data_IF_706568224309
#
_entry.id   IF_706568224309
#
_cell.length_a   1.000
_cell.length_b   1.000
_cell.length_c   1.000
_cell.angle_alpha   90.00
_cell.angle_beta   90.00
_cell.angle_gamma   90.00
#
_symmetry.space_group_name_H-M   'P 1'
#
loop_
_entity.id
_entity.type
_entity.pdbx_description
1 polymer ?
#
# COMPACT_ATOMS: atom_id res chain seq x y z
N UNK A 1 13.11 15.93 3.44
CA UNK A 1 13.29 17.07 1.96
C UNK A 1 12.43 18.58 3.10
N UNK A 2 11.52 18.31 3.39
CA UNK A 2 10.55 19.23 3.96
C UNK A 2 11.19 19.74 5.08
N UNK A 3 11.88 18.86 5.92
CA UNK A 3 11.94 18.57 7.28
C UNK A 3 10.66 18.92 8.35
N UNK A 4 10.07 18.48 8.39
CA UNK A 4 8.54 19.04 8.45
C UNK A 4 7.92 17.72 9.42
N UNK A 5 7.46 17.62 10.58
CA UNK A 5 6.94 16.09 11.52
C UNK A 5 5.49 15.15 10.43
N UNK A 6 5.89 14.74 10.57
CA UNK A 6 4.52 13.33 9.49
C UNK A 6 3.48 13.18 10.59
N UNK A 7 2.64 13.90 10.87
CA UNK A 7 1.82 13.45 10.97
C UNK A 7 0.31 12.62 10.32
N UNK A 8 -0.08 11.39 10.73
CA UNK A 8 -0.83 10.31 9.82
C UNK A 8 -2.61 11.03 10.84
N UNK A 9 -3.63 11.01 9.63
CA UNK A 9 -4.75 11.44 10.19
C UNK A 9 -5.95 10.16 9.64
N UNK A 10 -6.37 9.55 11.05
CA UNK A 10 -7.84 8.31 10.44
C UNK A 10 -8.46 9.16 10.54
N UNK A 11 -9.65 9.04 9.09
CA UNK A 11 -10.84 9.75 9.12
C UNK A 11 -11.86 8.77 9.10
N UNK A 12 -12.46 8.64 10.11
CA UNK A 12 -12.98 7.94 10.91
C UNK A 12 -13.91 8.18 11.30
N UNK A 13 -15.14 9.24 11.00
CA UNK A 13 -16.29 9.73 11.09
C UNK A 13 -17.52 9.06 10.26
N UNK A 14 -17.00 8.67 9.32
CA UNK A 14 -17.89 7.89 8.27
C UNK A 14 -18.14 6.71 8.63
N UNK A 15 -19.21 6.42 9.33
CA UNK A 15 -19.05 4.86 10.56
C UNK A 15 -19.55 3.94 9.48
N UNK A 16 -20.17 3.89 8.33
CA UNK A 16 -20.73 3.16 7.06
C UNK A 16 -19.59 2.90 6.36
N UNK A 17 -18.36 3.06 6.45
CA UNK A 17 -16.99 3.44 5.15
C UNK A 17 -16.00 2.41 6.41
N UNK A 18 -16.40 2.35 7.53
CA UNK A 18 -15.32 2.45 8.80
C UNK A 18 -14.86 0.65 8.49
N UNK A 19 -13.86 0.73 7.78
CA UNK A 19 -13.71 -1.16 8.39
C UNK A 19 -13.04 -1.52 10.08
N UNK A 20 -13.23 -2.33 10.58
CA UNK A 20 -12.81 -2.06 12.13
C UNK A 20 -11.59 -2.93 11.99
N UNK A 21 -10.51 -2.82 12.47
CA UNK A 21 -8.72 -2.78 12.08
C UNK A 21 -7.98 -2.12 11.20
N UNK A 22 -9.31 -1.52 10.18
CA UNK A 22 -8.04 -0.68 8.84
C UNK A 22 -7.38 -0.14 9.05
N UNK A 23 -6.94 0.88 10.38
CA UNK A 23 -6.23 2.22 11.20
C UNK A 23 -5.01 0.86 11.38
N UNK A 24 -5.70 -0.02 12.54
CA UNK A 24 -3.90 -0.80 12.91
C UNK A 24 -2.94 -1.52 11.09
N UNK A 25 -4.09 -1.85 10.73
CA UNK A 25 -3.41 -2.26 9.30
C UNK A 25 -2.69 -1.12 8.59
N UNK A 26 -3.01 0.02 8.53
CA UNK A 26 -1.86 1.09 7.91
C UNK A 26 -1.05 1.43 8.57
N UNK A 27 -1.27 1.41 10.42
CA UNK A 27 -0.03 1.64 10.76
C UNK A 27 1.26 0.26 10.81
N UNK A 28 0.59 -1.10 10.62
CA UNK A 28 1.45 -1.78 10.40
C UNK A 28 2.44 -1.69 9.19
N UNK A 29 1.59 -0.92 7.99
CA UNK A 29 2.00 -1.13 6.67
C UNK A 29 3.15 0.14 6.67
N UNK A 30 2.75 1.04 7.45
CA UNK A 30 3.66 2.20 8.03
C UNK A 30 5.16 1.94 8.08
N UNK A 31 4.93 1.29 9.21
CA UNK A 31 6.24 0.54 10.42
C UNK A 31 7.01 -0.29 9.45
N UNK A 32 6.31 -1.24 8.50
CA UNK A 32 7.14 -2.39 7.81
C UNK A 32 7.94 -1.41 6.36
N UNK A 33 7.85 -0.32 6.26
CA UNK A 33 8.10 0.34 5.27
C UNK A 33 9.35 1.65 5.85
N UNK A 34 9.59 1.46 7.38
CA UNK A 34 10.13 2.31 7.90
C UNK A 34 9.93 3.73 8.44
N UNK A 35 8.70 4.16 7.61
CA UNK A 35 8.11 5.26 7.75
C UNK A 35 7.92 5.95 9.67
N UNK A 36 9.15 7.30 9.59
CA UNK A 36 8.82 7.78 10.74
C UNK A 36 7.48 8.77 10.95
N UNK A 37 6.55 9.01 11.99
CA UNK A 37 5.95 9.76 12.05
C UNK A 37 5.64 10.11 13.95
N UNK A 38 5.27 11.54 13.52
CA UNK A 38 5.22 12.43 15.09
C UNK A 38 4.08 11.71 15.91
N UNK A 39 2.84 11.22 15.18
CA UNK A 39 1.59 11.26 15.95
C UNK A 39 0.44 10.57 14.57
N UNK A 40 -0.51 9.76 15.54
CA UNK A 40 -1.53 9.56 14.81
C UNK A 40 -2.77 9.71 15.35
N UNK A 41 -3.44 10.23 14.65
CA UNK A 41 -5.06 11.22 14.65
C UNK A 41 -6.06 10.76 14.59
N UNK A 42 -7.08 10.18 15.85
CA UNK A 42 -8.37 10.04 14.69
C UNK A 42 -9.23 11.30 14.73
N UNK A 43 -9.96 11.64 13.21
CA UNK A 43 -10.77 12.65 13.29
C UNK A 43 -12.23 12.68 14.31
N UNK A 44 -12.46 11.59 14.94
CA UNK A 44 -13.68 11.83 15.52
C UNK A 44 -13.35 12.11 16.98
N UNK A 45 -11.76 11.88 17.11
CA UNK A 45 -11.81 12.72 18.45
C UNK A 45 -11.45 14.30 18.58
N UNK A 46 -11.77 14.68 17.13
CA UNK A 46 -11.94 16.36 17.22
C UNK A 46 -13.38 16.93 17.24
N UNK A 47 -14.41 15.62 16.93
CA UNK A 47 -15.72 16.03 16.91
C UNK A 47 -16.62 17.46 17.88
N UNK A 48 -16.22 17.29 19.39
CA UNK A 48 -16.32 18.64 19.64
C UNK A 48 -15.88 19.71 19.44
N UNK A 49 -14.97 20.39 19.08
CA UNK A 49 -14.18 21.25 17.85
C UNK A 49 -14.74 21.73 17.16
N UNK A 50 -14.97 20.49 15.78
CA UNK A 50 -15.80 20.48 14.67
C UNK A 50 -17.43 21.47 14.95
N UNK A 51 -18.11 20.57 16.00
CA UNK A 51 -19.53 21.44 16.81
C UNK A 51 -19.35 22.54 16.97
N UNK A 52 -18.19 23.26 17.92
CA UNK A 52 -17.72 24.19 18.36
C UNK A 52 -17.40 25.14 17.41
N UNK A 53 -17.01 24.64 16.58
CA UNK A 53 -16.45 25.89 15.42
C UNK A 53 -17.70 26.27 14.32
N UNK A 54 -18.51 25.28 13.82
CA UNK A 54 -19.57 25.74 13.37
C UNK A 54 -20.71 26.21 13.82
N UNK A 55 -20.60 26.35 15.48
CA UNK A 55 -21.43 27.66 15.99
C UNK A 55 -20.84 28.54 16.19
N UNK A 56 -19.17 28.69 15.84
CA UNK A 56 -18.80 29.61 16.07
C UNK A 56 -19.46 30.59 14.40
N UNK A 57 -19.57 30.06 13.13
CA UNK A 57 -19.38 30.25 11.83
C UNK A 57 -20.93 30.80 12.27
N UNK A 58 -22.13 30.22 12.50
CA UNK A 58 -23.41 30.63 12.98
C UNK A 58 -23.91 31.65 13.35
N UNK A 59 -23.27 31.78 14.54
CA UNK A 59 -22.90 33.31 15.53
C UNK A 59 -22.12 34.62 14.55
N UNK A 60 -21.12 34.17 13.58
CA UNK A 60 -20.56 35.16 12.86
C UNK A 60 -21.37 35.54 11.43
N UNK A 61 -23.14 34.52 11.15
CA UNK A 61 -24.00 35.02 10.41
C UNK A 61 -22.85 34.63 9.17
N UNK A 62 -21.94 33.35 8.75
CA UNK A 62 -21.05 32.98 7.88
C UNK A 62 -21.56 31.69 7.71
N UNK A 63 -22.41 30.89 8.48
CA UNK A 63 -22.92 29.68 8.17
C UNK A 63 -24.62 29.96 8.71
N UNK A 64 -24.96 28.61 8.22
CA UNK A 64 -27.01 29.26 8.56
C UNK A 64 -27.83 27.46 8.90
N UNK A 65 -28.43 27.75 9.15
CA UNK A 65 -29.24 26.41 9.65
C UNK A 65 -30.48 26.50 8.31
N UNK A 66 -30.12 24.99 7.62
CA UNK A 66 -30.78 24.45 6.32
C UNK A 66 -31.97 23.37 6.61
N UNK A 67 -33.18 23.74 6.59
CA UNK A 67 -34.28 22.64 6.92
C UNK A 67 -34.53 22.07 5.67
N UNK A 68 -33.89 21.91 4.55
CA UNK A 68 -34.48 21.21 3.14
C UNK A 68 -34.16 19.90 3.20
N UNK A 69 -35.05 19.03 3.10
CA UNK A 69 -35.06 17.75 2.54
C UNK A 69 -34.62 17.26 1.54
N UNK A 70 -34.13 16.15 2.01
CA UNK A 70 -33.60 15.24 0.57
C UNK A 70 -33.98 15.47 -0.74
N UNK A 71 -35.11 15.16 -0.34
CA UNK A 71 -36.07 15.26 -2.05
C UNK A 71 -35.99 16.82 -2.26
N UNK A 72 -36.11 17.77 -1.67
CA UNK A 72 -35.82 18.96 -2.24
C UNK A 72 -34.42 19.32 -3.37
N UNK A 73 -33.78 18.82 -1.73
CA UNK A 73 -32.01 18.92 -2.63
C UNK A 73 -31.87 17.88 -4.13
N UNK A 74 -32.64 16.65 -3.92
CA UNK A 74 -32.39 15.88 -5.24
C UNK A 74 -33.51 16.67 -6.76
N UNK A 75 -34.43 17.39 -6.21
CA UNK A 75 -35.38 17.89 -7.29
C UNK A 75 -34.41 19.28 -7.61
N UNK A 76 -33.46 19.87 -7.09
CA UNK A 76 -32.47 21.08 -7.16
C UNK A 76 -31.47 20.46 -7.90
N UNK A 77 -31.00 19.41 -8.17
CA UNK A 77 -30.11 18.73 -8.22
C UNK A 77 -30.59 18.69 -10.03
N UNK A 78 -31.65 17.10 -10.03
CA UNK A 78 -32.24 17.27 -11.64
C UNK A 78 -32.21 18.06 -12.35
N UNK A 79 -33.20 19.28 -11.75
CA UNK A 79 -33.03 20.46 -12.39
C UNK A 79 -31.52 21.14 -13.42
N UNK A 80 -30.59 20.57 -12.16
CA UNK A 80 -29.31 21.64 -12.63
C UNK A 80 -28.73 20.24 -13.82
N UNK A 81 -29.46 19.31 -13.81
CA UNK A 81 -28.38 18.47 -14.42
C UNK A 81 -29.55 18.37 -15.97
N UNK A 82 -30.89 18.81 -16.14
CA UNK A 82 -31.35 19.17 -16.94
C UNK A 82 -31.29 20.28 -18.28
N UNK A 83 -30.78 21.34 -17.11
CA UNK A 83 -30.27 22.94 -17.86
C UNK A 83 -28.27 22.41 -18.17
N UNK A 84 -28.10 21.38 -17.89
CA UNK A 84 -26.77 21.34 -18.40
C UNK A 84 -25.80 21.86 -17.35
N UNK A 85 -26.11 21.74 -16.11
CA UNK A 85 -25.28 22.59 -15.46
C UNK A 85 -24.85 22.50 -14.08
N UNK A 86 -23.49 22.51 -13.72
CA UNK A 86 -23.21 22.10 -12.60
C UNK A 86 -24.43 22.93 -11.19
N UNK A 87 -24.50 21.40 -10.30
CA UNK A 87 -25.42 21.49 -9.00
C UNK A 87 -24.92 22.96 -8.28
N UNK A 88 -25.92 23.73 -8.12
CA UNK A 88 -25.91 25.07 -7.23
C UNK A 88 -26.94 24.85 -6.31
N UNK A 89 -26.90 25.30 -4.91
CA UNK A 89 -28.17 25.19 -3.95
C UNK A 89 -28.72 26.68 -3.70
N UNK A 90 -30.01 26.90 -4.45
CA UNK A 90 -30.87 27.66 -4.94
C UNK A 90 -30.70 28.87 -3.28
N UNK A 91 -29.92 29.09 -2.05
CA UNK A 91 -30.17 29.88 -0.97
C UNK A 91 -31.67 29.79 -0.45
N UNK A 92 -32.06 29.09 -0.77
CA UNK A 92 -33.70 29.10 0.37
C UNK A 92 -33.83 29.51 1.54
N UNK A 93 -32.70 28.48 2.42
CA UNK A 93 -32.78 28.81 3.85
C UNK A 93 -31.86 29.89 4.34
N UNK A 94 -30.98 30.82 3.82
CA UNK A 94 -29.93 31.56 3.71
C UNK A 94 -31.13 33.07 3.88
N UNK A 95 -32.07 32.90 3.13
CA UNK A 95 -32.93 33.99 3.27
C UNK A 95 -33.48 34.30 4.56
N UNK A 96 -34.03 32.98 5.27
CA UNK A 96 -34.56 32.88 6.66
C UNK A 96 -34.36 33.58 8.07
N UNK A 97 -35.44 34.59 8.29
CA UNK A 97 -35.15 35.25 9.28
C UNK A 97 -35.13 34.26 10.63
N UNK A 98 -33.98 34.98 11.69
CA UNK A 98 -33.55 34.56 12.71
C UNK A 98 -34.77 33.98 13.55
N UNK A 99 -36.21 34.29 13.25
CA UNK A 99 -37.52 34.55 14.29
C UNK A 99 -37.85 33.25 13.45
N UNK A 100 -38.17 33.06 12.51
CA UNK A 100 -38.27 31.87 11.40
C UNK A 100 -37.56 30.73 12.06
N UNK A 101 -35.95 30.91 11.89
CA UNK A 101 -35.39 29.74 12.40
C UNK A 101 -35.31 29.03 13.77
N UNK A 102 -35.55 30.37 15.10
CA UNK A 102 -35.49 30.10 16.25
C UNK A 102 -37.16 29.04 16.54
N UNK A 103 -37.80 29.18 15.65
CA UNK A 103 -39.46 28.99 15.90
C UNK A 103 -39.47 27.43 14.96
N UNK A 104 -38.81 27.12 14.13
CA UNK A 104 -38.68 25.96 13.47
C UNK A 104 -38.19 25.29 14.04
N UNK A 105 -39.28 23.90 14.16
CA UNK A 105 -38.46 22.67 15.47
C UNK A 105 -38.43 21.77 14.17
N UNK A 106 -37.63 21.74 13.62
CA UNK A 106 -37.32 20.69 12.18
C UNK A 106 -35.83 20.01 12.65
N UNK A 107 -35.55 19.16 12.30
CA UNK A 107 -34.07 18.70 12.08
C UNK A 107 -33.46 19.87 10.92
N UNK A 108 -32.40 20.02 10.82
CA UNK A 108 -31.42 20.67 10.56
C UNK A 108 -30.09 20.48 10.10
N UNK A 109 -29.40 20.54 9.11
CA UNK A 109 -27.89 20.91 8.85
C UNK A 109 -27.47 22.20 8.81
N UNK A 110 -26.24 21.92 9.11
CA UNK A 110 -25.72 23.26 9.07
C UNK A 110 -24.97 23.71 7.96
N UNK A 111 -25.05 24.96 7.30
CA UNK A 111 -24.45 24.89 5.94
C UNK A 111 -23.78 26.21 5.74
N UNK A 112 -22.20 26.65 5.17
CA UNK A 112 -21.54 27.48 5.36
C UNK A 112 -22.18 28.00 3.71
N UNK A 113 -22.00 29.77 4.39
CA UNK A 113 -22.31 30.77 2.81
C UNK A 113 -21.13 30.86 1.68
N UNK A 114 -21.73 30.76 0.77
CA UNK A 114 -20.30 31.41 -0.67
C UNK A 114 -19.39 32.30 -0.53
N UNK A 115 -18.49 32.13 -0.65
CA UNK A 115 -17.13 32.91 -0.18
C UNK A 115 -17.48 34.68 -0.82
N UNK A 116 -17.70 35.49 -0.05
CA UNK A 116 -17.51 36.98 -0.64
C UNK A 116 -16.59 37.33 -2.04
N UNK A 117 -15.34 36.42 -1.92
CA UNK A 117 -14.64 36.41 -3.24
C UNK A 117 -14.17 35.35 -3.77
N UNK A 118 -14.09 34.77 -4.71
CA UNK A 118 -13.52 33.67 -5.36
C UNK A 118 -12.53 33.05 -4.79
N UNK A 119 -12.51 31.84 -4.51
CA UNK A 119 -10.86 31.36 -4.25
C UNK A 119 -10.70 30.81 -5.24
N UNK A 120 -9.32 31.35 -6.05
CA UNK A 120 -8.77 31.11 -7.03
C UNK A 120 -7.57 29.59 -6.87
N UNK A 121 -8.39 28.57 -6.55
CA UNK A 121 -7.42 27.46 -6.91
C UNK A 121 -7.89 26.22 -7.94
N UNK A 122 -8.91 26.25 -8.40
CA UNK A 122 -9.32 25.49 -9.86
C UNK A 122 -9.97 26.67 -10.75
N UNK A 123 -10.90 26.64 -11.54
CA UNK A 123 -11.57 27.05 -12.75
C UNK A 123 -13.42 27.14 -11.94
N UNK A 124 -13.56 26.01 -10.73
CA UNK A 124 -14.74 25.98 -10.26
C UNK A 124 -14.65 27.05 -8.99
N UNK A 125 -15.99 27.99 -8.98
CA UNK A 125 -16.34 28.39 -8.06
C UNK A 125 -16.87 27.49 -6.73
N UNK A 126 -16.68 27.74 -5.40
CA UNK A 126 -17.29 27.36 -4.27
C UNK A 126 -18.33 27.54 -4.21
N UNK A 127 -19.66 27.49 -3.81
CA UNK A 127 -20.79 27.24 -3.81
C UNK A 127 -21.45 27.07 -2.60
N UNK A 128 -22.62 27.77 -1.82
CA UNK A 128 -22.77 27.67 -0.46
C UNK A 128 -22.73 25.68 -0.18
N UNK A 129 -22.21 24.67 0.62
CA UNK A 129 -22.10 23.82 1.38
C UNK A 129 -22.53 23.50 2.27
N UNK A 130 -22.86 21.90 3.20
CA UNK A 130 -23.45 21.61 4.08
C UNK A 130 -22.22 21.29 4.97
N UNK A 131 -21.94 21.82 6.14
CA UNK A 131 -20.61 21.39 6.80
C UNK A 131 -20.73 20.65 8.26
N UNK A 132 -21.96 20.72 8.63
CA UNK A 132 -22.46 19.98 9.68
C UNK A 132 -23.82 19.01 9.13
N UNK A 133 -24.08 17.68 8.80
CA UNK A 133 -25.24 16.68 8.91
C UNK A 133 -26.49 17.18 10.15
N UNK A 134 -27.05 16.46 9.75
CA UNK A 134 -28.39 16.66 11.26
C UNK A 134 -27.89 16.22 12.21
N UNK A 135 -27.30 15.29 11.72
CA UNK A 135 -27.29 14.31 13.39
C UNK A 135 -26.08 15.18 14.16
N UNK A 136 -25.51 15.94 13.58
CA UNK A 136 -24.50 17.52 13.95
C UNK A 136 -22.87 16.82 13.86
N UNK A 137 -22.47 15.62 12.85
CA UNK A 137 -21.56 15.05 12.44
C UNK A 137 -21.04 16.05 11.34
N UNK A 138 -19.70 16.48 11.02
CA UNK A 138 -18.78 16.98 10.40
C UNK A 138 -18.94 16.29 9.09
N UNK A 139 -19.15 16.98 8.27
CA UNK A 139 -18.76 16.61 6.21
C UNK A 139 -17.32 16.60 6.43
N UNK A 140 -17.01 15.55 5.24
CA UNK A 140 -15.48 15.63 4.57
C UNK A 140 -14.46 16.59 5.03
N UNK A 141 -15.23 17.63 3.78
CA UNK A 141 -14.41 18.81 3.93
C UNK A 141 -14.00 20.22 5.22
N UNK A 142 -15.36 20.00 5.63
CA UNK A 142 -15.55 21.02 7.20
C UNK A 142 -14.40 20.06 7.94
N UNK A 143 -14.75 18.74 8.28
CA UNK A 143 -13.95 17.97 9.19
C UNK A 143 -12.18 18.24 8.99
N UNK A 144 -11.67 17.78 7.63
CA UNK A 144 -10.38 17.99 7.68
C UNK A 144 -9.93 19.30 7.44
N UNK A 145 -10.77 20.73 7.31
CA UNK A 145 -10.54 21.96 7.24
C UNK A 145 -10.20 22.45 8.78
N UNK A 146 -11.14 21.93 9.46
CA UNK A 146 -10.97 22.25 11.51
C UNK A 146 -9.79 21.29 11.56
N UNK A 147 -9.46 20.27 11.06
CA UNK A 147 -8.55 19.29 11.92
C UNK A 147 -7.07 19.68 11.57
N UNK A 148 -6.89 20.30 9.98
CA UNK A 148 -5.62 20.95 9.57
C UNK A 148 -5.39 21.99 10.00
N UNK A 149 -6.68 22.80 10.91
CA UNK A 149 -6.36 24.31 11.66
C UNK A 149 -6.00 24.02 13.08
N UNK A 150 -6.29 23.05 13.49
CA UNK A 150 -6.16 22.50 15.16
C UNK A 150 -4.51 22.11 15.32
N UNK A 151 -4.63 21.02 14.11
CA UNK A 151 -3.29 20.37 14.12
C UNK A 151 -2.10 21.34 14.05
N UNK A 152 -2.08 22.94 13.32
CA UNK A 152 -1.10 23.46 12.59
C UNK A 152 -0.48 22.59 11.66
N UNK A 153 -0.91 22.37 10.53
CA UNK A 153 -0.78 21.89 9.72
C UNK A 153 -0.14 22.81 8.52
N UNK A 154 1.08 22.25 8.34
CA UNK A 154 2.05 23.36 6.77
C UNK A 154 1.34 23.05 5.50
N UNK A 155 1.65 21.34 5.52
CA UNK A 155 1.54 20.98 4.26
C UNK A 155 0.25 19.28 4.26
N UNK A 156 -0.17 19.53 3.02
CA UNK A 156 -1.36 18.34 2.91
C UNK A 156 -0.79 17.44 2.02
N UNK A 157 -0.55 16.33 1.78
CA UNK A 157 -0.03 15.03 0.71
C UNK A 157 -1.41 14.68 0.59
N UNK A 158 -2.07 14.40 -0.66
CA UNK A 158 -3.20 13.27 -1.07
C UNK A 158 -3.62 13.05 -2.53
N UNK A 159 -4.25 12.69 -2.55
CA UNK A 159 -4.83 11.89 -3.97
C UNK A 159 -5.41 12.98 -4.48
N UNK A 160 -5.12 13.24 -6.04
CA UNK A 160 -5.62 14.25 -6.93
C UNK A 160 -7.41 14.07 -6.95
N UNK A 161 -7.74 13.05 -6.70
CA UNK A 161 -9.50 12.78 -6.50
C UNK A 161 -9.73 14.14 -5.24
N UNK A 162 -8.95 14.63 -4.56
CA UNK A 162 -9.12 15.41 -3.61
C UNK A 162 -8.99 17.26 -4.37
N UNK A 163 -8.57 17.53 -5.60
CA UNK A 163 -8.10 18.69 -5.58
C UNK A 163 -9.10 19.58 -5.78
N UNK A 164 -10.41 18.68 -5.81
CA UNK A 164 -11.79 19.93 -5.74
C UNK A 164 -12.36 20.56 -4.54
N UNK A 165 -11.91 19.68 -3.88
CA UNK A 165 -11.63 19.59 -1.92
C UNK A 165 -11.13 20.66 -1.66
N UNK A 166 -10.21 21.01 -2.13
CA UNK A 166 -9.35 22.14 -1.73
C UNK A 166 -9.71 23.55 -1.77
N UNK A 167 -10.02 24.36 -2.35
CA UNK A 167 -10.94 25.61 -2.76
C UNK A 167 -11.94 25.93 -1.05
N UNK A 168 -12.76 24.18 -0.83
CA UNK A 168 -13.95 24.34 -0.26
C UNK A 168 -13.39 24.61 1.58
N UNK A 169 -12.51 24.03 1.51
CA UNK A 169 -11.25 23.48 2.79
C UNK A 169 -10.65 24.79 2.98
N UNK A 170 -10.29 25.81 2.37
CA UNK A 170 -9.38 27.15 1.86
C UNK A 170 -10.73 28.26 2.76
N UNK A 171 -11.82 27.86 1.92
CA UNK A 171 -13.33 28.68 2.32
C UNK A 171 -13.50 28.35 3.67
N UNK A 172 -13.84 27.41 4.39
CA UNK A 172 -13.78 26.93 5.58
C UNK A 172 -12.75 27.45 6.60
N UNK A 173 -11.43 27.66 6.43
CA UNK A 173 -10.36 28.13 7.34
C UNK A 173 -10.72 29.52 7.26
N UNK A 174 -10.81 30.24 6.31
CA UNK A 174 -10.78 31.62 5.93
C UNK A 174 -11.89 32.38 6.62
N UNK A 175 -13.02 31.78 6.69
CA UNK A 175 -14.41 31.98 7.50
C UNK A 175 -14.54 32.15 8.47
N UNK A 176 -13.31 31.26 9.18
CA UNK A 176 -12.93 31.45 10.75
C UNK A 176 -11.34 32.15 10.91
N UNK A 177 -11.14 33.08 10.14
CA UNK A 177 -9.77 33.78 10.02
C UNK A 177 -9.23 33.29 10.45
N UNK A 178 -8.79 32.28 10.08
CA UNK A 178 -7.43 31.25 9.85
C UNK A 178 -6.42 31.87 8.60
N UNK A 179 -5.71 32.73 8.90
CA UNK A 179 -4.88 33.19 7.20
C UNK A 179 -3.63 31.99 7.19
N UNK A 180 -3.05 31.57 7.89
CA UNK A 180 -2.01 30.75 7.71
C UNK A 180 -1.83 29.79 6.73
N UNK A 181 -1.04 29.80 5.35
CA UNK A 181 -0.80 29.35 4.30
C UNK A 181 -0.95 27.42 4.48
N UNK A 182 -1.79 26.99 4.20
CA UNK A 182 -1.44 25.63 3.91
C UNK A 182 -0.91 25.18 2.52
N UNK A 183 -0.18 24.65 2.41
CA UNK A 183 0.88 23.62 1.14
C UNK A 183 -0.40 23.07 0.21
N UNK A 184 -0.56 22.28 -0.59
CA UNK A 184 -1.04 21.42 -0.97
C UNK A 184 0.01 20.52 -2.51
N UNK A 185 -0.51 19.26 -1.62
CA UNK A 185 0.39 18.25 -3.00
C UNK A 185 -0.75 17.47 -3.41
N UNK A 186 -1.03 17.07 -5.01
CA UNK A 186 -1.41 16.51 -5.09
C UNK A 186 -1.21 15.33 -6.13
N UNK A 187 -0.99 13.95 -5.39
CA UNK A 187 -0.70 12.88 -6.05
C UNK A 187 -1.43 12.53 -7.46
N UNK A 188 -0.89 12.05 -8.59
CA UNK A 188 -1.46 11.70 -9.82
C UNK A 188 -2.29 9.82 -8.71
N UNK A 189 -3.39 9.63 -9.68
CA UNK A 189 -3.87 8.53 -9.14
C UNK A 189 -3.03 7.56 -10.31
N UNK A 190 -2.81 6.23 -9.45
CA UNK A 190 -1.91 4.86 -10.29
C UNK A 190 -3.69 3.44 -10.75
N UNK A 191 -3.48 3.96 -12.25
CA UNK A 191 -4.29 3.51 -12.68
C UNK A 191 -4.05 1.94 -13.25
N UNK A 192 -5.19 1.06 -13.78
CA UNK A 192 -4.76 -0.53 -13.56
C UNK A 192 -4.33 -0.84 -12.63
N UNK A 193 -3.92 -0.91 -11.58
CA UNK A 193 -3.42 -1.52 -10.10
C UNK A 193 -4.98 -2.78 -9.81
N UNK A 194 -5.19 -3.52 -10.71
CA UNK A 194 -6.21 -4.54 -10.85
C UNK A 194 -5.77 -6.05 -10.90
N UNK A 195 -5.29 -6.54 -10.24
CA UNK A 195 -5.44 -8.24 -10.42
C UNK A 195 -6.16 -8.62 -11.50
N UNK A 196 -6.00 -9.77 -12.10
CA UNK A 196 -6.50 -11.08 -12.85
C UNK A 196 -8.00 -11.10 -12.45
N UNK A 197 -7.90 -11.24 -11.07
CA UNK A 197 -8.89 -11.82 -9.62
C UNK A 197 -10.20 -10.75 -9.70
N UNK A 198 -10.14 -9.74 -10.45
CA UNK A 198 -10.67 -8.15 -10.17
C UNK A 198 -10.55 -7.60 -8.71
N UNK A 199 -9.56 -7.63 -8.24
CA UNK A 199 -8.91 -7.25 -6.78
C UNK A 199 -8.49 -6.23 -7.09
N UNK A 200 -8.40 -4.87 -6.65
CA UNK A 200 -7.28 -3.76 -6.33
C UNK A 200 -6.27 -4.20 -5.64
N UNK A 201 -5.32 -4.23 -6.52
CA UNK A 201 -3.67 -4.49 -5.87
C UNK A 201 -3.46 -3.38 -4.81
N UNK A 202 -3.39 -3.82 -3.47
CA UNK A 202 -3.25 -2.96 -2.19
C UNK A 202 -1.60 -3.52 -1.91
N UNK A 203 -1.10 -2.78 -1.14
CA UNK A 203 0.46 -2.69 -0.55
C UNK A 203 0.29 -3.81 0.30
N UNK A 204 -0.59 -4.13 0.94
CA UNK A 204 -1.54 -5.50 1.76
C UNK A 204 -0.95 -7.12 1.17
N UNK A 205 -1.36 -6.45 -0.36
CA UNK A 205 -1.26 -7.98 -1.37
C UNK A 205 -0.50 -7.82 -1.72
N UNK A 206 0.38 -6.93 -1.97
CA UNK A 206 2.18 -7.42 -2.51
C UNK A 206 2.87 -7.61 -1.15
N UNK A 207 2.85 -7.60 -0.04
CA UNK A 207 3.78 -7.86 0.40
C UNK A 207 3.30 -9.59 0.92
N UNK A 208 1.88 -9.76 0.72
CA UNK A 208 1.36 -11.09 0.82
C UNK A 208 1.87 -12.00 -0.20
N UNK A 209 2.13 -11.48 -1.57
CA UNK A 209 2.75 -12.14 -2.65
C UNK A 209 4.25 -12.10 -2.40
N UNK A 210 4.78 -11.84 -1.33
CA UNK A 210 6.45 -11.75 -0.95
C UNK A 210 6.86 -10.66 -1.60
N UNK A 211 6.52 -9.61 -2.38
CA UNK A 211 7.65 -8.32 -2.73
C UNK A 211 8.21 -7.94 -1.39
N UNK A 212 9.28 -7.22 -1.45
CA UNK A 212 10.06 -6.49 -0.45
C UNK A 212 9.47 -4.93 -0.43
N UNK A 213 9.50 -4.45 1.04
CA UNK A 213 8.79 -3.71 1.11
C UNK A 213 9.60 -2.69 0.61
N UNK A 214 10.97 -2.35 0.24
CA UNK A 214 12.11 -1.81 -0.19
C UNK A 214 12.25 -1.44 -1.24
N UNK A 215 11.06 -2.79 -2.39
CA UNK A 215 10.96 -2.59 -3.58
C UNK A 215 9.87 -2.29 -4.01
N UNK A 216 8.77 -2.05 -3.20
CA UNK A 216 7.47 -1.68 -3.44
C UNK A 216 7.82 -0.13 -3.48
N UNK A 217 8.72 0.12 -2.35
CA UNK A 217 9.03 1.91 -2.17
C UNK A 217 9.33 2.34 -3.48
N UNK A 218 10.46 1.54 -3.97
CA UNK A 218 11.57 2.23 -4.87
C UNK A 218 10.41 2.03 -6.00
N UNK A 219 9.30 1.12 -6.08
CA UNK A 219 8.21 1.50 -7.20
C UNK A 219 7.78 2.21 -6.94
N UNK A 220 7.09 2.38 -5.72
CA UNK A 220 6.22 3.98 -5.78
C UNK A 220 6.74 5.07 -5.86
N UNK A 221 8.33 5.03 -5.67
CA UNK A 221 8.79 6.31 -6.19
C UNK A 221 9.11 6.61 -7.52
N UNK A 222 9.23 5.54 -8.54
CA UNK A 222 9.99 5.28 -9.61
C UNK A 222 8.25 5.77 -10.98
N UNK A 223 7.52 5.36 -10.70
CA UNK A 223 6.49 5.47 -11.00
C UNK A 223 5.72 7.05 -11.13
N UNK A 224 5.85 6.95 -12.42
CA UNK A 224 5.32 8.55 -12.76
C UNK A 224 6.49 9.47 -12.41
N UNK A 225 7.49 9.11 -12.09
CA UNK A 225 8.50 10.11 -11.54
C UNK A 225 10.02 9.99 -12.50
N UNK A 226 10.88 10.90 -13.01
CA UNK A 226 12.06 11.24 -13.62
C UNK A 226 13.14 10.98 -12.32
N UNK A 227 13.80 9.35 -12.61
CA UNK A 227 14.99 9.30 -10.93
C UNK A 227 16.21 8.69 -12.18
N UNK A 228 17.08 9.42 -11.01
CA UNK A 228 18.52 9.20 -12.06
C UNK A 228 19.03 7.65 -12.07
N UNK A 229 18.11 6.28 -11.41
CA UNK A 229 18.42 5.08 -11.53
C UNK A 229 16.90 4.68 -11.24
N UNK A 230 16.93 3.26 -11.72
CA UNK A 230 15.35 2.54 -11.43
C UNK A 230 15.65 2.14 -10.39
N UNK A 231 16.75 0.98 -9.67
CA UNK A 231 16.77 0.38 -8.58
C UNK A 231 17.71 1.94 -7.39
N UNK A 232 16.88 1.80 -6.59
CA UNK A 232 17.77 2.44 -5.25
C UNK A 232 16.79 2.45 -3.77
N UNK A 233 17.87 2.47 -3.06
CA UNK A 233 16.46 2.69 -1.38
C UNK A 233 16.25 4.08 -1.10
N UNK A 234 15.45 4.54 0.12
CA UNK A 234 15.19 5.30 0.05
C UNK A 234 15.69 6.17 0.35
N UNK A 235 16.49 5.72 1.18
CA UNK A 235 18.00 6.47 1.49
C UNK A 235 18.72 7.55 0.57
N UNK A 236 18.88 7.25 -0.13
CA UNK A 236 19.44 7.44 -1.52
C UNK A 236 18.30 8.27 -2.40
N UNK A 237 17.26 7.95 -2.50
CA UNK A 237 16.25 8.96 -2.88
C UNK A 237 16.03 9.89 -2.06
N UNK A 238 16.10 10.01 -1.04
CA UNK A 238 15.78 11.57 -0.34
C UNK A 238 16.66 12.33 -0.75
N UNK A 239 17.70 12.39 -1.27
CA UNK A 239 19.29 12.95 -1.44
C UNK A 239 18.74 13.47 -3.32
N UNK A 240 18.36 13.20 -3.68
CA UNK A 240 17.77 13.70 -5.61
C UNK A 240 16.35 13.66 -5.62
N UNK A 241 15.67 13.46 -4.95
CA UNK A 241 14.18 13.62 -4.68
C UNK A 241 13.44 14.91 -4.54
N UNK A 242 12.83 15.46 -5.78
CA UNK A 242 12.08 17.12 -5.27
C UNK A 242 10.58 16.87 -5.29
N UNK A 243 9.93 17.42 -4.34
CA UNK A 243 8.47 16.98 -4.20
C UNK A 243 7.90 17.55 -5.51
N UNK A 244 8.58 19.12 -5.58
CA UNK A 244 7.98 19.91 -7.09
C UNK A 244 8.10 18.87 -8.56
N UNK A 245 8.48 18.44 -8.44
CA UNK A 245 8.55 17.08 -9.61
C UNK A 245 7.82 15.90 -9.98
N UNK A 246 7.25 16.00 -8.90
CA UNK A 246 6.38 14.67 -8.94
C UNK A 246 4.96 14.56 -10.19
N UNK A 247 5.24 14.23 -11.28
CA UNK A 247 4.58 14.02 -11.77
C UNK A 247 2.95 14.30 -11.54
N UNK A 248 2.42 15.39 -12.36
CA UNK A 248 0.94 15.34 -12.38
C UNK A 248 -0.07 14.46 -13.57
N UNK A 249 0.05 13.98 -14.10
CA UNK A 249 -0.29 12.11 -15.15
C UNK A 249 -0.10 11.16 -14.44
N UNK A 250 -1.34 10.64 -14.52
CA UNK A 250 -1.81 9.48 -14.25
C UNK A 250 -0.76 8.87 -14.53
N UNK A 251 -0.89 7.50 -13.47
CA UNK A 251 0.64 6.58 -13.49
C UNK A 251 -0.17 5.57 -14.07
N UNK A 252 0.76 4.62 -15.02
CA UNK A 252 -0.07 3.14 -15.22
C UNK A 252 0.87 2.39 -14.10
N UNK A 253 0.20 1.40 -13.16
CA UNK A 253 0.62 0.03 -12.88
C UNK A 253 0.94 -0.90 -13.81
N UNK A 254 2.51 -1.20 -13.48
CA UNK A 254 3.11 -2.25 -14.00
C UNK A 254 3.79 -3.47 -13.41
N UNK A 255 2.86 -4.51 -13.34
CA UNK A 255 3.50 -5.73 -12.06
C UNK A 255 4.64 -6.29 -12.95
N UNK A 256 5.17 -6.45 -14.28
CA UNK A 256 6.60 -6.96 -14.37
C UNK A 256 7.56 -6.20 -14.10
N UNK A 257 7.43 -4.46 -14.21
CA UNK A 257 8.25 -3.75 -13.70
C UNK A 257 8.70 -3.37 -12.27
N UNK A 258 7.56 -3.98 -11.51
CA UNK A 258 7.58 -4.08 -9.82
C UNK A 258 8.37 -5.88 -9.75
N UNK A 259 7.75 -6.69 -10.36
CA UNK A 259 9.09 -8.23 -9.95
C UNK A 259 10.49 -7.95 -10.36
N UNK A 260 10.58 -7.22 -11.69
CA UNK A 260 11.89 -7.20 -11.73
C UNK A 260 12.72 -6.16 -10.88
N UNK A 261 12.16 -4.83 -10.26
CA UNK A 261 12.51 -4.10 -9.44
C UNK A 261 12.85 -5.02 -7.85
N UNK A 262 11.64 -5.86 -7.65
CA UNK A 262 11.73 -6.78 -6.40
C UNK A 262 12.64 -7.93 -6.35
N UNK A 263 13.31 -8.69 -8.28
CA UNK A 263 14.24 -9.32 -8.07
C UNK A 263 15.66 -8.68 -7.67
N UNK A 264 15.85 -7.14 -8.18
CA UNK A 264 17.00 -6.35 -8.03
C UNK A 264 17.38 -6.50 -6.64
N UNK A 265 16.53 -5.63 -5.64
CA UNK A 265 16.67 -5.95 -4.17
C UNK A 265 16.90 -7.24 -3.65
N UNK A 266 16.37 -8.25 -4.10
CA UNK A 266 16.65 -9.46 -3.30
C UNK A 266 17.80 -10.36 -3.54
N UNK A 267 18.23 -9.68 -4.61
CA UNK A 267 19.98 -9.48 -5.80
C UNK A 267 21.01 -9.25 -4.43
N UNK A 268 20.45 -8.23 -3.33
CA UNK A 268 21.54 -7.39 -2.72
C UNK A 268 21.00 -7.86 -1.72
N UNK A 269 19.96 -8.20 -0.82
CA UNK A 269 19.37 -8.89 0.03
C UNK A 269 20.90 -9.13 0.90
N UNK A 270 21.38 -8.95 2.25
CA UNK A 270 21.87 -10.30 2.94
C UNK A 270 21.17 -11.16 3.05
N UNK A 271 22.72 -12.47 2.59
CA UNK A 271 22.23 -13.99 2.50
C UNK A 271 21.61 -14.14 3.99
N UNK A 272 21.96 -13.99 5.09
CA UNK A 272 21.47 -14.50 6.29
C UNK A 272 19.82 -14.11 6.80
N UNK A 273 19.63 -12.89 6.23
CA UNK A 273 18.35 -12.03 6.21
C UNK A 273 17.52 -12.65 5.70
N UNK A 274 17.79 -12.78 4.00
CA UNK A 274 16.89 -13.97 3.22
C UNK A 274 16.99 -15.50 3.87
N UNK A 275 17.71 -15.95 4.28
CA UNK A 275 17.71 -17.05 5.00
C UNK A 275 16.36 -16.99 5.80
N UNK A 276 16.71 -16.10 7.24
CA UNK A 276 15.64 -16.01 8.59
C UNK A 276 14.18 -16.01 7.71
N UNK A 277 13.88 -14.99 6.34
CA UNK A 277 13.13 -14.69 5.86
C UNK A 277 12.21 -15.86 4.98
N UNK A 278 13.35 -17.08 4.75
CA UNK A 278 12.55 -18.11 4.15
C UNK A 278 12.69 -19.41 5.24
N UNK A 279 12.71 -19.25 6.55
CA UNK A 279 12.42 -19.72 7.69
C UNK A 279 13.54 -20.54 8.51
N UNK A 280 14.85 -20.58 7.77
CA UNK A 280 16.03 -20.88 8.12
C UNK A 280 17.03 -19.91 9.14
N UNK A 281 18.10 -20.20 9.68
CA UNK A 281 19.48 -19.40 10.30
C UNK A 281 20.56 -19.88 9.63
N UNK A 282 20.68 -20.25 8.44
CA UNK A 282 22.27 -20.32 7.82
C UNK A 282 22.07 -19.77 6.77
N UNK A 283 23.55 -18.92 6.14
CA UNK A 283 23.70 -18.28 5.61
C UNK A 283 23.88 -19.03 4.02
N UNK A 284 23.98 -19.98 3.99
CA UNK A 284 23.99 -21.10 2.76
C UNK A 284 22.15 -20.89 2.26
N UNK A 285 21.44 -21.31 3.03
CA UNK A 285 20.15 -21.00 2.14
C UNK A 285 19.86 -20.05 2.37
N UNK A 286 20.13 -18.97 2.18
CA UNK A 286 20.27 -17.20 1.83
C UNK A 286 20.44 -17.09 0.50
N UNK A 287 21.62 -18.31 0.28
CA UNK A 287 22.87 -18.18 -1.36
C UNK A 287 21.38 -19.17 -2.19
N UNK A 288 21.25 -20.25 -1.69
CA UNK A 288 19.89 -21.23 -2.33
C UNK A 288 19.14 -20.37 -2.79
N UNK A 289 17.76 -19.35 -1.92
CA UNK A 289 17.69 -18.87 -2.35
C UNK A 289 17.83 -17.73 -4.19
N UNK A 290 18.97 -17.11 -3.31
CA UNK A 290 19.31 -16.58 -4.63
C UNK A 290 19.44 -17.68 -6.12
N UNK A 291 20.18 -18.53 -6.04
CA UNK A 291 20.08 -19.50 -7.34
C UNK A 291 18.64 -19.09 -7.91
N UNK A 292 17.64 -19.65 -7.30
CA UNK A 292 16.36 -19.88 -8.30
C UNK A 292 16.09 -17.94 -8.46
N UNK A 293 16.53 -17.18 -8.13
CA UNK A 293 16.39 -15.67 -8.75
C UNK A 293 16.05 -15.67 -10.18
N UNK A 294 16.60 -16.03 -10.81
CA UNK A 294 16.05 -16.24 -12.07
C UNK A 294 14.86 -16.31 -12.87
N UNK A 295 14.20 -17.55 -12.14
CA UNK A 295 12.67 -18.54 -12.16
C UNK A 295 11.74 -17.99 -11.32
N UNK A 296 12.34 -16.74 -10.26
CA UNK A 296 11.44 -16.52 -9.14
C UNK A 296 11.53 -14.70 -9.28
N UNK A 297 10.82 -14.18 -8.84
CA UNK A 297 10.62 -13.04 -8.92
C UNK A 297 10.21 -12.18 -6.68
N UNK A 298 9.65 -12.83 -6.21
CA UNK A 298 9.14 -12.96 -4.95
C UNK A 298 9.58 -13.53 -3.64
N UNK A 299 9.67 -13.05 -2.74
CA UNK A 299 9.87 -14.44 -1.52
C UNK A 299 9.08 -15.48 -1.16
N UNK A 300 7.60 -15.12 -2.03
CA UNK A 300 7.03 -16.65 -1.60
C UNK A 300 7.02 -17.77 -2.83
N UNK A 301 8.08 -16.90 -4.15
CA UNK A 301 8.34 -18.30 -5.56
C UNK A 301 9.77 -18.57 -4.94
N UNK A 302 10.63 -17.66 -4.15
CA UNK A 302 11.22 -18.69 -3.56
C UNK A 302 11.36 -19.76 -2.65
N UNK A 303 10.40 -19.30 -1.88
CA UNK A 303 10.22 -20.37 -0.44
C UNK A 303 9.25 -21.78 -1.79
N UNK A 304 8.51 -21.54 -2.50
CA UNK A 304 7.88 -22.65 -3.21
C UNK A 304 8.94 -23.74 -4.00
N UNK A 305 10.16 -22.68 -4.35
CA UNK A 305 11.45 -23.63 -4.56
C UNK A 305 12.05 -24.12 -3.95
N UNK A 306 12.35 -23.63 -2.74
CA UNK A 306 13.03 -23.99 -1.60
C UNK A 306 12.65 -25.19 -1.06
N UNK A 307 11.45 -25.29 -0.48
CA UNK A 307 10.67 -26.02 0.58
C UNK A 307 10.82 -27.25 -0.06
N UNK A 308 10.70 -27.96 -1.44
CA UNK A 308 10.81 -29.16 -1.81
C UNK A 308 11.78 -29.81 -1.41
N UNK A 309 13.34 -29.20 -1.47
CA UNK A 309 14.37 -28.95 -0.90
C UNK A 309 14.01 -30.54 -0.07
N UNK A 310 13.59 -29.42 1.18
CA UNK A 310 13.70 -30.05 2.58
C UNK A 310 12.48 -30.97 3.08
N UNK A 311 11.37 -30.90 1.62
CA UNK A 311 9.78 -31.63 2.34
C UNK A 311 10.23 -33.28 1.63
N UNK A 312 9.48 -34.25 2.96
CA UNK A 312 9.50 -35.91 2.49
C UNK A 312 9.43 -35.73 1.20
N UNK A 313 9.82 -36.55 0.20
CA UNK A 313 10.23 -37.01 -1.21
C UNK A 313 9.46 -38.10 -1.95
N UNK A 314 8.70 -38.54 -2.46
CA UNK A 314 7.61 -39.16 -3.05
C UNK A 314 9.07 -40.33 -4.13
N UNK A 315 8.81 -41.29 -4.44
CA UNK A 315 9.81 -42.03 -5.26
C UNK A 315 9.54 -41.50 -6.80
N UNK A 316 10.57 -40.63 -7.97
CA UNK A 316 10.53 -40.28 -8.75
C UNK A 316 9.42 -41.44 -10.08
N UNK A 317 8.45 -41.37 -10.27
CA UNK A 317 7.86 -42.03 -11.62
C UNK A 317 8.76 -42.29 -12.50
N UNK A 318 8.58 -43.32 -12.92
CA UNK A 318 9.33 -44.27 -14.04
C UNK A 318 10.76 -44.36 -13.44
N UNK A 319 11.14 -44.36 -12.02
CA UNK A 319 12.65 -44.23 -11.23
C UNK A 319 12.62 -44.98 -10.03
N UNK A 320 11.66 -45.61 -9.90
CA UNK A 320 10.98 -46.36 -8.27
C UNK A 320 12.10 -47.14 -8.02
N UNK A 321 13.00 -48.21 -8.20
CA UNK A 321 13.56 -48.80 -7.80
C UNK A 321 14.75 -47.92 -7.77
N UNK A 322 15.58 -46.87 -8.89
CA UNK A 322 16.70 -46.44 -8.48
C UNK A 322 16.71 -45.60 -7.49
N UNK A 323 15.04 -44.75 -7.54
CA UNK A 323 15.23 -44.06 -6.19
C UNK A 323 15.37 -44.31 -4.54
N UNK A 324 14.77 -45.90 -4.84
CA UNK A 324 14.82 -46.43 -3.22
C UNK A 324 16.05 -46.94 -3.00
N UNK A 325 17.24 -47.32 -4.02
CA UNK A 325 18.32 -47.67 -3.78
C UNK A 325 19.62 -46.50 -3.45
N UNK A 326 18.80 -45.29 -4.19
CA UNK A 326 19.76 -43.83 -3.82
C UNK A 326 19.42 -43.47 -2.78
N UNK A 327 18.22 -43.93 -2.11
CA UNK A 327 17.63 -43.45 -0.91
C UNK A 327 18.10 -44.43 0.20
N UNK A 328 18.45 -45.20 0.12
CA UNK A 328 18.79 -46.01 1.18
C UNK A 328 20.46 -46.13 0.91
N UNK A 329 21.53 -45.98 -0.49
CA UNK A 329 22.96 -45.81 0.33
C UNK A 329 23.28 -44.44 0.55
N UNK A 330 22.36 -42.74 0.55
CA UNK A 330 22.12 -41.49 0.79
C UNK A 330 22.67 -41.80 2.60
N UNK A 331 21.13 -42.75 3.09
CA UNK A 331 21.09 -42.80 4.62
C UNK A 331 22.68 -43.37 5.24
N UNK A 332 22.87 -43.65 4.40
CA UNK A 332 24.34 -44.63 5.16
C UNK A 332 25.78 -43.83 4.39
N UNK A 333 25.70 -42.74 3.78
CA UNK A 333 26.46 -42.13 3.15
C UNK A 333 27.32 -41.12 3.84
N UNK A 334 28.82 -41.54 4.05
CA UNK A 334 29.79 -40.22 4.21
C UNK A 334 29.43 -38.88 4.34
N UNK A 335 29.83 -37.89 4.82
CA UNK A 335 29.84 -36.67 4.45
C UNK A 335 30.97 -36.22 2.98
N UNK A 336 30.38 -35.61 2.18
CA UNK A 336 31.25 -35.47 0.82
C UNK A 336 31.07 -33.69 0.60
N UNK A 337 32.51 -33.35 0.73
CA UNK A 337 32.27 -31.59 0.20
C UNK A 337 31.51 -31.53 -1.14
N UNK A 338 32.13 -32.08 -2.13
CA UNK A 338 31.87 -32.08 -3.35
C UNK A 338 30.68 -32.87 -3.78
N UNK A 339 30.17 -32.93 -4.91
CA UNK A 339 28.71 -33.30 -5.66
C UNK A 339 29.38 -34.43 -6.57
N UNK A 340 30.51 -34.40 -7.02
CA UNK A 340 31.38 -35.22 -8.28
C UNK A 340 31.41 -36.46 -7.44
N UNK A 341 32.46 -36.13 -5.64
CA UNK A 341 32.63 -37.45 -4.89
C UNK A 341 31.35 -38.10 -4.67
N UNK A 342 30.27 -37.24 -4.01
CA UNK A 342 29.12 -38.16 -3.64
C UNK A 342 28.43 -39.15 -4.98
N UNK A 343 28.17 -38.28 -6.02
CA UNK A 343 28.18 -39.23 -7.18
C UNK A 343 28.51 -40.40 -7.50
N UNK A 344 30.21 -40.00 -7.70
CA UNK A 344 30.99 -41.28 -7.78
C UNK A 344 30.70 -42.41 -6.40
N UNK A 345 30.32 -41.86 -5.50
CA UNK A 345 30.24 -43.43 -4.24
C UNK A 345 28.96 -44.23 -4.71
N UNK A 346 27.69 -43.12 -4.58
CA UNK A 346 26.60 -43.08 -5.23
C UNK A 346 26.47 -44.25 -6.52
N UNK A 347 27.35 -44.15 -7.35
CA UNK A 347 27.36 -44.77 -8.65
C UNK A 347 27.97 -46.11 -8.48
N UNK A 348 29.13 -46.22 -7.38
CA UNK A 348 29.86 -47.21 -7.04
C UNK A 348 28.88 -48.33 -6.26
N UNK A 349 27.91 -47.86 -5.38
CA UNK A 349 27.43 -48.56 -4.20
C UNK A 349 26.25 -49.08 -4.85
N UNK A 350 25.85 -48.61 -5.62
CA UNK A 350 24.04 -48.47 -6.65
C UNK A 350 24.57 -49.21 -7.56
N UNK A 351 25.52 -49.61 -8.53
CA UNK A 351 25.70 -49.84 -9.38
C UNK A 351 25.02 -49.17 -10.83
N UNK A 352 24.17 -47.82 -10.36
CA UNK A 352 23.58 -46.87 -11.35
C UNK A 352 24.19 -46.46 -12.18
N UNK A 353 23.91 -45.81 -13.44
CA UNK A 353 25.00 -44.97 -14.65
C UNK A 353 23.73 -43.90 -15.40
N UNK A 354 24.35 -42.99 -15.76
CA UNK A 354 24.14 -41.84 -17.00
C UNK A 354 22.44 -41.78 -16.05
N UNK A 355 21.07 -41.49 -17.24
CA UNK A 355 20.15 -41.00 -17.11
C UNK A 355 19.69 -41.78 -15.49
N UNK A 356 19.67 -43.14 -15.14
CA UNK A 356 19.56 -43.69 -13.88
C UNK A 356 19.89 -43.52 -12.84
N UNK A 357 20.80 -43.12 -12.81
CA UNK A 357 21.44 -42.12 -11.19
C UNK A 357 21.22 -40.94 -11.55
N UNK A 358 21.74 -40.10 -12.54
CA UNK A 358 21.16 -39.24 -12.42
C UNK A 358 20.18 -37.97 -11.87
N UNK A 359 18.86 -38.58 -13.02
CA UNK A 359 17.56 -38.23 -12.44
C UNK A 359 16.88 -38.36 -11.25
N UNK A 360 17.17 -39.26 -10.69
CA UNK A 360 16.41 -39.90 -9.49
C UNK A 360 17.13 -38.78 -8.49
N UNK A 361 18.81 -39.27 -8.59
CA UNK A 361 20.11 -37.84 -7.38
C UNK A 361 19.17 -36.86 -7.22
N UNK A 362 19.35 -36.51 -8.72
CA UNK A 362 18.81 -34.56 -8.08
C UNK A 362 17.28 -34.66 -7.68
N UNK A 363 17.03 -35.67 -8.34
CA UNK A 363 15.24 -35.35 -7.34
C UNK A 363 15.22 -35.87 -6.31
N UNK A 364 15.76 -36.29 -5.38
CA UNK A 364 16.08 -36.95 -3.93
C UNK A 364 16.96 -35.72 -3.45
N UNK A 365 17.49 -35.08 -4.10
CA UNK A 365 18.42 -33.80 -3.49
C UNK A 365 17.72 -32.70 -3.31
N UNK A 366 16.64 -32.18 -4.34
CA UNK A 366 16.10 -31.07 -4.94
C UNK A 366 14.58 -31.15 -4.72
N UNK A 367 14.13 -32.10 -4.89
CA UNK A 367 12.44 -32.51 -4.78
C UNK A 367 12.42 -32.30 -6.11
N UNK A 368 12.87 -31.67 -7.56
CA UNK A 368 12.75 -31.43 -8.70
C UNK A 368 13.59 -32.34 -9.81
N UNK A 369 13.40 -32.50 -10.67
CA UNK A 369 13.84 -33.53 -11.86
C UNK A 369 14.92 -32.92 -12.71
N UNK A 370 14.60 -31.31 -12.75
CA UNK A 370 14.99 -30.01 -13.71
C UNK A 370 15.09 -28.82 -12.50
N UNK A 371 15.56 -27.41 -12.96
CA UNK A 371 16.04 -26.42 -12.87
C UNK A 371 17.60 -26.07 -12.61
N UNK A 372 18.02 -25.59 -11.66
CA UNK A 372 19.47 -24.83 -11.47
C UNK A 372 20.29 -25.85 -11.30
N UNK A 373 21.73 -25.77 -11.89
CA UNK A 373 22.52 -26.61 -11.95
C UNK A 373 22.80 -26.87 -10.59
N UNK A 374 22.97 -28.51 -10.39
CA UNK A 374 23.00 -29.39 -8.90
C UNK A 374 24.25 -29.47 -8.21
N UNK A 375 25.50 -28.64 -9.05
CA UNK A 375 27.01 -28.20 -8.39
C UNK A 375 26.83 -26.70 -7.91
N UNK A 376 25.80 -25.87 -8.01
CA UNK A 376 25.35 -24.87 -7.76
C UNK A 376 24.43 -24.92 -6.13
N UNK A 377 23.81 -26.06 -6.46
CA UNK A 377 23.13 -26.35 -5.05
C UNK A 377 23.65 -27.04 -4.03
N UNK A 378 24.27 -27.92 -4.65
CA UNK A 378 24.89 -29.18 -3.41
C UNK A 378 25.75 -28.30 -2.36
N UNK A 379 26.81 -27.75 -2.60
CA UNK A 379 27.60 -26.92 -1.54
C UNK A 379 26.66 -26.08 -0.46
N UNK A 380 25.38 -25.85 -0.96
CA UNK A 380 24.45 -24.91 0.19
C UNK A 380 23.60 -25.83 0.95
N UNK A 381 23.44 -27.84 0.57
CA UNK A 381 22.68 -28.09 1.46
C UNK A 381 23.26 -29.41 1.54
N UNK A 382 24.32 -29.49 1.36
CA UNK A 382 25.45 -30.92 1.76
C UNK A 382 25.26 -31.25 3.29
N UNK A 383 24.88 -29.90 4.00
CA UNK A 383 25.25 -30.09 5.57
C UNK A 383 23.68 -30.66 6.10
N UNK A 384 22.91 -30.47 5.23
CA UNK A 384 21.13 -31.26 5.33
C UNK A 384 21.07 -32.35 4.77
N UNK A 385 22.16 -33.03 4.08
CA UNK A 385 21.86 -34.38 3.40
C UNK A 385 20.81 -35.35 3.95
N UNK A 386 21.55 -35.73 5.74
CA UNK A 386 20.68 -36.21 6.07
C UNK A 386 19.22 -35.88 6.99
N UNK A 387 18.68 -34.47 6.74
CA UNK A 387 17.41 -34.57 5.88
C UNK A 387 16.17 -34.44 5.26
N UNK A 388 17.71 -34.35 4.10
CA UNK A 388 16.96 -34.58 2.83
C UNK A 388 16.34 -35.42 2.66
N UNK A 389 17.14 -36.86 3.03
CA UNK A 389 17.04 -37.95 2.79
C UNK A 389 15.90 -38.66 3.34
N UNK A 390 15.44 -38.14 4.56
CA UNK A 390 14.20 -38.84 5.09
C UNK A 390 13.15 -39.11 4.76
#
# INVERSE_FOLDING_TARGET
QLNEDLIIRIEDIDVERNIEGKDKEIIEILNLFSIEYKSVAHQSDSLKYHQKMALQLMTQKKAYACFCSDSKLDELREESVKDGKPFRYDGFCETLSDDTVLNTNAPFTVRIKEPEKNIKFTDFDVDSFIILKQDKTPTYNYACAIDDMIMDISTVIRCENHLFDTPKQIHIRNSLGYTKEIKYIHLPVIVNAISEKDNVISVKYLIEEGFLPSAIANYLVLIGNETPTEIFSLEEAISWFKIENISKDSAKFDIDKLRFINRKHLETIDNLRLSKILGFADTDIGKLGKIFLEEASTIKEIKEKVAPIFAPKTLLPGFEEESLKLKECLKEAPFFDDFEELKKYVSEKTNLKDKNLFKPLRYILTGADNGPNILDIYPLIKNYLGEIVK
#
